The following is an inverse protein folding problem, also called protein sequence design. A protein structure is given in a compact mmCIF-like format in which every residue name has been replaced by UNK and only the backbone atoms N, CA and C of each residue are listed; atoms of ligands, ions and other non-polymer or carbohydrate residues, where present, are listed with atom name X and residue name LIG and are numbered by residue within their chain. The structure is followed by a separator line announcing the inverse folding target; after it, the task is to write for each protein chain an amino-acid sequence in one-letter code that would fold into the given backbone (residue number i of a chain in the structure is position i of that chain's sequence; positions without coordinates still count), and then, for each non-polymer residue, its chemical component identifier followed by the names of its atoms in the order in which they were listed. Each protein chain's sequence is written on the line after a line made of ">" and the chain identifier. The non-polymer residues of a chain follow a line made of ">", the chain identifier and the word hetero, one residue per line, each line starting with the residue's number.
data_IF_741276912413
#
_entry.id   IF_741276912413
#
_cell.length_a   1.000
_cell.length_b   1.000
_cell.length_c   1.000
_cell.angle_alpha   90.00
_cell.angle_beta   90.00
_cell.angle_gamma   90.00
#
_symmetry.space_group_name_H-M   'P 1'
#
loop_
_entity.id
_entity.type
_entity.pdbx_description
1 polymer ?
#
# COMPACT_ATOMS: atom_id res chain seq x y z
N UNK A 1 -53.03 24.95 -83.15
CA UNK A 1 -54.30 25.79 -83.39
C UNK A 1 -54.41 26.16 -81.47
N UNK A 2 -55.12 27.17 -81.80
CA UNK A 2 -56.18 28.12 -81.10
C UNK A 2 -55.55 28.73 -79.44
N UNK A 3 -55.53 29.11 -78.70
CA UNK A 3 -56.49 30.70 -78.67
C UNK A 3 -56.38 30.56 -76.90
N UNK A 4 -55.78 30.89 -75.82
CA UNK A 4 -55.87 32.41 -75.50
C UNK A 4 -57.60 32.77 -74.80
N UNK A 5 -57.45 34.04 -74.04
CA UNK A 5 -58.42 34.48 -73.15
C UNK A 5 -58.79 33.67 -71.79
N UNK A 6 -59.30 34.21 -70.88
CA UNK A 6 -58.91 35.50 -69.87
C UNK A 6 -59.93 35.94 -68.98
N UNK A 7 -60.13 36.63 -67.85
CA UNK A 7 -61.10 37.31 -67.04
C UNK A 7 -61.20 36.60 -65.39
N UNK A 8 -60.91 37.21 -64.66
CA UNK A 8 -61.08 38.14 -63.79
C UNK A 8 -62.41 38.38 -62.86
N UNK A 9 -62.96 39.19 -61.95
CA UNK A 9 -63.53 39.93 -61.31
C UNK A 9 -64.15 38.42 -60.27
N UNK A 10 -63.27 39.21 -58.85
CA UNK A 10 -63.27 40.51 -57.70
C UNK A 10 -64.78 40.26 -56.90
N UNK A 11 -64.09 40.90 -55.71
CA UNK A 11 -65.20 41.56 -54.38
C UNK A 11 -64.88 40.46 -53.04
N UNK A 12 -65.13 40.93 -51.81
CA UNK A 12 -64.83 42.43 -51.56
C UNK A 12 -65.12 41.65 -49.71
N UNK A 13 -64.62 42.53 -49.01
CA UNK A 13 -64.69 42.66 -47.54
C UNK A 13 -63.62 42.36 -46.35
N UNK A 14 -62.58 42.71 -45.75
CA UNK A 14 -62.56 44.28 -45.15
C UNK A 14 -63.07 43.71 -43.69
N UNK A 15 -62.01 43.67 -42.95
CA UNK A 15 -61.88 44.14 -41.57
C UNK A 15 -60.52 44.01 -40.70
N UNK A 16 -60.18 45.27 -40.45
CA UNK A 16 -58.66 45.50 -39.29
C UNK A 16 -58.55 44.31 -37.99
N UNK A 17 -57.52 44.03 -37.81
CA UNK A 17 -56.29 43.83 -36.86
C UNK A 17 -57.19 43.23 -35.23
N UNK A 18 -55.61 42.96 -34.24
CA UNK A 18 -54.63 43.41 -34.32
C UNK A 18 -53.50 41.85 -34.02
N UNK A 19 -52.49 42.43 -34.12
CA UNK A 19 -51.53 41.18 -33.59
C UNK A 19 -51.15 40.74 -32.36
N UNK A 20 -50.92 39.44 -32.97
CA UNK A 20 -50.03 38.56 -31.76
C UNK A 20 -48.48 38.03 -31.83
N UNK A 21 -47.63 38.18 -31.18
CA UNK A 21 -46.28 37.86 -31.37
C UNK A 21 -46.09 36.05 -31.90
N UNK A 22 -44.81 35.98 -32.64
CA UNK A 22 -44.50 34.09 -32.20
C UNK A 22 -44.05 33.92 -30.72
N UNK A 23 -44.72 33.09 -30.05
CA UNK A 23 -44.00 32.02 -29.21
C UNK A 23 -43.59 30.97 -29.41
N UNK A 24 -41.88 31.35 -28.66
CA UNK A 24 -40.74 30.88 -28.35
C UNK A 24 -41.04 29.32 -28.20
N UNK A 25 -40.22 28.33 -28.66
CA UNK A 25 -40.65 27.14 -27.76
C UNK A 25 -39.34 27.73 -26.83
N UNK A 26 -39.92 27.04 -25.31
CA UNK A 26 -39.07 27.11 -24.36
C UNK A 26 -37.96 25.44 -24.10
N UNK A 27 -36.64 25.97 -23.83
CA UNK A 27 -35.68 24.74 -23.56
C UNK A 27 -35.56 25.08 -22.08
N UNK A 28 -35.98 23.08 -21.82
CA UNK A 28 -35.72 22.35 -20.51
C UNK A 28 -34.60 21.52 -20.90
N UNK A 29 -33.38 21.26 -21.11
CA UNK A 29 -32.88 20.60 -21.47
C UNK A 29 -31.12 20.82 -21.06
N UNK A 30 -30.94 21.58 -19.90
CA UNK A 30 -30.12 22.10 -19.72
C UNK A 30 -29.16 21.46 -18.09
N UNK A 31 -30.53 21.52 -17.35
CA UNK A 31 -30.27 21.68 -16.20
C UNK A 31 -29.97 19.96 -15.83
N UNK A 32 -30.31 18.99 -16.07
CA UNK A 32 -30.83 17.71 -16.35
C UNK A 32 -29.25 16.83 -16.51
N UNK A 33 -28.69 17.82 -17.43
CA UNK A 33 -26.97 17.54 -18.04
C UNK A 33 -26.30 17.64 -17.47
N UNK A 34 -26.09 18.87 -16.57
CA UNK A 34 -25.56 19.10 -15.82
C UNK A 34 -24.98 18.40 -14.06
N UNK A 35 -26.10 17.63 -13.97
CA UNK A 35 -26.21 17.23 -12.44
C UNK A 35 -25.86 15.24 -13.07
N UNK A 36 -26.14 14.95 -14.20
CA UNK A 36 -25.25 13.57 -14.73
C UNK A 36 -24.36 13.80 -14.99
N UNK A 37 -23.94 14.85 -15.47
CA UNK A 37 -22.09 14.99 -15.65
C UNK A 37 -21.30 15.11 -14.13
N UNK A 38 -22.16 15.68 -13.40
CA UNK A 38 -21.50 15.84 -11.89
C UNK A 38 -21.12 14.53 -11.27
N UNK A 39 -22.03 13.80 -11.20
CA UNK A 39 -22.66 12.24 -10.79
C UNK A 39 -21.79 11.20 -11.29
N UNK A 40 -21.86 11.63 -12.64
CA UNK A 40 -20.45 10.66 -13.30
C UNK A 40 -18.81 10.84 -12.85
N UNK A 41 -18.65 12.02 -12.70
CA UNK A 41 -17.30 12.69 -11.84
C UNK A 41 -17.05 12.48 -10.92
N UNK A 42 -17.80 12.00 -10.11
CA UNK A 42 -18.21 11.62 -8.49
C UNK A 42 -18.12 10.01 -8.32
N UNK A 43 -18.42 9.50 -9.39
CA UNK A 43 -17.86 7.79 -9.72
C UNK A 43 -16.76 7.54 -10.26
N UNK A 44 -16.36 8.21 -10.93
CA UNK A 44 -14.66 8.50 -11.16
C UNK A 44 -13.43 8.48 -10.68
N UNK A 45 -13.85 9.36 -9.50
CA UNK A 45 -12.94 9.58 -8.43
C UNK A 45 -12.88 8.55 -7.63
N UNK A 46 -13.41 7.84 -7.79
CA UNK A 46 -13.56 7.10 -6.04
C UNK A 46 -13.35 5.98 -6.10
N UNK A 47 -12.27 5.80 -7.60
CA UNK A 47 -11.47 4.33 -8.41
C UNK A 47 -9.81 4.66 -7.62
N UNK A 48 -9.09 5.74 -7.25
CA UNK A 48 -8.09 5.68 -6.87
C UNK A 48 -7.57 5.91 -6.00
N UNK A 49 -7.81 5.00 -5.27
CA UNK A 49 -7.25 4.09 -3.86
C UNK A 49 -6.58 2.55 -4.30
N UNK A 50 -5.34 2.47 -4.57
CA UNK A 50 -4.98 1.35 -4.71
C UNK A 50 -4.42 1.04 -3.54
N UNK A 51 -4.98 1.03 -2.04
CA UNK A 51 -4.62 0.19 -1.15
C UNK A 51 -4.34 -1.06 -1.77
N UNK A 52 -2.97 -1.67 -1.87
CA UNK A 52 -2.63 -2.90 -1.86
C UNK A 52 -2.88 -3.79 -0.56
N UNK A 53 -3.92 -4.90 -0.49
CA UNK A 53 -4.03 -5.73 0.55
C UNK A 53 -3.04 -6.52 1.04
N UNK A 54 -3.00 -5.92 2.43
CA UNK A 54 -1.72 -6.81 3.18
C UNK A 54 -1.71 -8.59 2.37
N UNK A 55 -0.97 -8.89 2.55
CA UNK A 55 -0.78 -10.16 1.54
C UNK A 55 -0.41 -11.26 3.26
N UNK A 56 -0.63 -12.51 3.51
CA UNK A 56 -0.69 -13.32 4.53
C UNK A 56 0.47 -14.54 3.73
N UNK A 57 1.54 -15.04 4.46
CA UNK A 57 1.92 -16.13 3.95
C UNK A 57 2.52 -17.13 4.93
N UNK A 58 2.07 -18.03 4.91
CA UNK A 58 2.41 -19.40 5.64
C UNK A 58 3.92 -20.08 5.37
N UNK A 59 4.73 -20.17 6.21
CA UNK A 59 5.77 -20.91 6.07
C UNK A 59 5.76 -22.16 5.42
N UNK A 60 4.37 -22.96 5.95
CA UNK A 60 3.88 -23.91 5.47
C UNK A 60 3.84 -24.01 3.93
N UNK A 61 3.31 -23.34 3.38
CA UNK A 61 3.11 -23.22 2.22
C UNK A 61 4.30 -22.15 1.12
N UNK A 62 5.50 -21.84 1.58
CA UNK A 62 6.14 -21.18 1.04
C UNK A 62 7.39 -22.06 0.85
N UNK A 63 7.43 -22.89 1.94
CA UNK A 63 8.79 -23.59 1.66
C UNK A 63 8.41 -25.40 1.39
N UNK A 64 7.00 -25.18 0.65
CA UNK A 64 6.95 -26.72 0.38
C UNK A 64 7.54 -27.01 -1.15
N UNK A 65 7.78 -25.95 -1.86
CA UNK A 65 8.55 -26.26 -2.97
C UNK A 65 9.93 -25.76 -3.06
N UNK A 66 11.09 -26.19 -3.84
CA UNK A 66 12.19 -25.57 -4.06
C UNK A 66 12.42 -24.59 -5.11
N UNK A 67 11.65 -24.33 -6.17
CA UNK A 67 11.35 -23.43 -6.69
C UNK A 67 10.81 -22.41 -6.55
N UNK A 68 9.76 -22.40 -5.15
CA UNK A 68 9.14 -21.35 -4.84
C UNK A 68 10.24 -20.79 -4.13
N UNK A 69 11.05 -21.43 -3.16
CA UNK A 69 12.41 -20.55 -2.34
C UNK A 69 13.51 -19.62 -3.16
N UNK A 70 13.59 -20.22 -4.71
CA UNK A 70 14.30 -19.35 -5.40
C UNK A 70 13.85 -18.51 -6.27
N UNK A 71 12.37 -18.12 -5.75
CA UNK A 71 11.83 -17.27 -6.61
C UNK A 71 11.85 -15.26 -5.90
N UNK A 72 12.03 -14.70 -6.21
CA UNK A 72 12.00 -13.53 -4.94
C UNK A 72 10.26 -12.55 -5.26
N UNK A 73 10.02 -12.64 -4.53
CA UNK A 73 8.77 -12.28 -4.40
C UNK A 73 8.29 -10.54 -3.97
N UNK A 74 8.05 -9.82 -4.70
CA UNK A 74 7.67 -8.38 -4.97
C UNK A 74 6.63 -8.39 -3.56
N UNK A 75 6.86 -7.25 -2.50
CA UNK A 75 5.93 -7.26 -1.32
C UNK A 75 5.98 -5.42 -0.66
N UNK A 76 4.69 -5.43 -0.29
CA UNK A 76 5.03 -3.32 -0.35
C UNK A 76 5.01 -3.77 1.25
N UNK A 77 3.87 -4.94 1.60
CA UNK A 77 3.32 -5.34 3.29
C UNK A 77 2.75 -6.58 3.18
N UNK A 78 2.77 -7.38 4.47
CA UNK A 78 2.68 -8.69 4.61
C UNK A 78 2.88 -9.52 5.99
N UNK A 79 2.23 -10.63 6.26
CA UNK A 79 2.26 -11.02 7.28
C UNK A 79 2.61 -12.65 6.70
N UNK A 80 4.03 -12.48 7.98
CA UNK A 80 4.36 -14.26 7.31
C UNK A 80 4.37 -15.09 8.84
N UNK A 81 3.69 -15.77 8.43
CA UNK A 81 3.38 -16.56 10.31
C UNK A 81 3.65 -18.17 10.03
N UNK A 82 4.28 -18.72 10.79
CA UNK A 82 4.97 -20.05 11.66
C UNK A 82 4.34 -20.66 12.33
N UNK A 83 3.85 -21.95 11.83
CA UNK A 83 2.26 -22.69 12.91
C UNK A 83 3.40 -23.74 13.19
N UNK A 84 4.46 -24.28 13.94
CA UNK A 84 5.70 -25.03 14.51
C UNK A 84 5.77 -25.99 13.21
N UNK A 85 6.22 -25.40 12.63
CA UNK A 85 6.97 -26.23 11.52
C UNK A 85 8.30 -27.32 11.59
N UNK A 86 7.53 -28.52 11.28
CA UNK A 86 8.98 -29.71 11.84
C UNK A 86 10.05 -29.71 10.71
N UNK A 87 11.51 -30.13 11.12
CA UNK A 87 12.39 -30.79 10.13
C UNK A 87 12.47 -29.87 8.72
N UNK A 88 12.33 -28.35 8.86
CA UNK A 88 11.90 -27.33 7.77
C UNK A 88 13.75 -26.97 7.59
N UNK A 89 14.33 -26.69 6.41
CA UNK A 89 15.13 -25.98 6.20
C UNK A 89 14.62 -24.84 4.98
N UNK A 90 14.35 -24.02 5.28
CA UNK A 90 13.66 -23.33 3.87
C UNK A 90 14.04 -21.68 4.08
N UNK A 91 14.45 -21.19 2.77
CA UNK A 91 14.73 -19.68 2.44
C UNK A 91 14.07 -19.02 1.89
N UNK A 92 13.51 -17.69 1.96
CA UNK A 92 12.44 -16.68 1.53
C UNK A 92 13.26 -15.54 1.15
N UNK A 93 13.28 -15.32 -0.06
CA UNK A 93 13.21 -13.52 -0.17
C UNK A 93 12.46 -12.25 -1.18
N UNK A 94 12.14 -12.08 0.02
CA UNK A 94 11.31 -10.31 -0.65
C UNK A 94 12.02 -9.42 -1.52
N UNK A 95 11.50 -9.08 -2.19
CA UNK A 95 11.86 -7.55 -2.51
C UNK A 95 10.88 -7.00 -2.61
N UNK A 96 11.44 -4.92 -2.89
CA UNK A 96 10.08 -4.41 -2.69
C UNK A 96 9.69 -3.96 -3.75
N UNK A 97 8.64 -3.21 -4.36
CA UNK A 97 8.75 -2.89 -5.45
C UNK A 97 9.61 -1.31 -6.03
N UNK A 98 9.80 -0.92 -5.13
CA UNK A 98 11.16 0.15 -5.86
C UNK A 98 12.42 0.10 -4.76
N UNK A 99 13.36 0.68 -5.19
CA UNK A 99 14.90 0.58 -4.79
C UNK A 99 14.61 1.48 -3.91
N UNK A 100 14.07 2.57 -3.67
CA UNK A 100 13.75 3.49 -2.63
C UNK A 100 13.27 2.81 -1.66
N UNK A 101 12.91 1.96 -1.57
CA UNK A 101 11.81 1.17 0.06
C UNK A 101 13.06 0.08 0.47
N UNK A 102 12.93 0.32 1.83
CA UNK A 102 13.16 -0.91 2.52
C UNK A 102 12.07 -1.45 3.36
N UNK A 103 12.69 -2.71 4.01
CA UNK A 103 11.75 -3.52 4.80
C UNK A 103 11.95 -2.80 6.55
N UNK A 104 10.94 -2.51 6.96
CA UNK A 104 10.78 -2.46 8.43
C UNK A 104 9.98 -3.82 8.56
N UNK A 105 10.90 -4.35 9.70
CA UNK A 105 10.48 -5.89 9.65
C UNK A 105 10.10 -5.70 11.75
N UNK A 106 8.62 -6.56 11.72
CA UNK A 106 8.61 -6.29 13.46
C UNK A 106 7.80 -7.95 14.09
N UNK A 107 7.97 -8.00 15.06
CA UNK A 107 7.06 -9.42 15.23
C UNK A 107 5.79 -8.99 16.53
N UNK A 108 4.69 -9.43 16.29
CA UNK A 108 3.53 -9.71 16.62
C UNK A 108 3.64 -10.63 18.23
N UNK A 109 4.27 -12.15 17.55
CA UNK A 109 4.41 -13.04 17.89
C UNK A 109 5.88 -13.56 17.81
N UNK A 110 6.53 -13.84 18.65
CA UNK A 110 7.85 -14.87 18.99
C UNK A 110 8.05 -16.08 19.54
N UNK A 111 8.09 -16.90 19.43
CA UNK A 111 8.34 -17.97 20.45
C UNK A 111 8.91 -19.43 19.59
N UNK A 112 10.27 -19.19 19.29
CA UNK A 112 10.43 -20.17 18.94
C UNK A 112 11.15 -21.66 19.88
N UNK A 113 11.64 -22.49 19.47
CA UNK A 113 12.24 -23.48 20.08
C UNK A 113 13.88 -22.91 20.33
N UNK A 114 14.29 -23.76 21.17
CA UNK A 114 15.96 -23.27 21.40
C UNK A 114 16.57 -24.18 20.46
N UNK A 115 16.61 -25.17 19.67
CA UNK A 115 17.30 -25.58 18.71
C UNK A 115 17.01 -24.91 16.80
N UNK A 116 15.90 -24.22 17.06
CA UNK A 116 14.94 -23.55 15.86
C UNK A 116 15.75 -22.35 15.95
N UNK A 117 16.28 -21.91 14.71
CA UNK A 117 17.07 -20.79 14.65
C UNK A 117 16.31 -20.34 12.60
N UNK A 118 15.69 -18.72 13.07
CA UNK A 118 15.00 -17.71 12.35
C UNK A 118 16.33 -16.72 12.35
N UNK A 119 16.52 -16.75 10.79
CA UNK A 119 17.80 -16.01 10.46
C UNK A 119 17.04 -15.36 9.59
N UNK A 120 17.61 -13.49 9.85
CA UNK A 120 17.41 -12.31 8.98
C UNK A 120 18.36 -11.85 8.14
N UNK A 121 18.83 -11.73 6.73
CA UNK A 121 19.33 -11.22 6.23
C UNK A 121 19.24 -9.82 5.55
N UNK A 122 20.17 -8.99 5.05
CA UNK A 122 19.69 -7.68 4.69
C UNK A 122 20.50 -7.71 3.25
N UNK A 123 19.95 -8.50 2.54
CA UNK A 123 19.92 -8.97 1.13
C UNK A 123 19.07 -10.04 0.50
N UNK A 124 19.89 -9.85 -0.91
CA UNK A 124 19.17 -11.16 -2.00
C UNK A 124 19.19 -12.48 -1.66
N UNK A 125 20.34 -12.72 -0.59
CA UNK A 125 21.19 -13.57 -0.25
C UNK A 125 21.47 -14.40 0.49
N UNK A 126 21.51 -15.41 1.25
CA UNK A 126 22.08 -15.88 3.23
C UNK A 126 23.50 -16.07 2.92
N UNK A 127 24.06 -15.09 2.09
CA UNK A 127 26.28 -15.72 2.17
C UNK A 127 26.19 -14.55 3.46
N UNK A 128 26.17 -13.45 3.71
CA UNK A 128 26.68 -12.15 4.25
C UNK A 128 25.94 -13.00 5.47
N UNK A 129 26.82 -12.40 6.93
CA UNK A 129 26.17 -12.70 8.07
C UNK A 129 24.88 -11.89 8.61
N UNK A 130 24.29 -12.97 9.20
CA UNK A 130 22.48 -12.75 9.42
C UNK A 130 22.71 -11.15 10.27
N UNK A 131 21.99 -10.31 10.28
CA UNK A 131 21.62 -8.98 10.83
C UNK A 131 20.82 -9.81 12.23
N UNK A 132 19.68 -10.57 11.91
CA UNK A 132 19.87 -11.26 13.53
C UNK A 132 19.32 -12.53 13.02
N UNK A 133 20.05 -13.06 14.53
CA UNK A 133 20.07 -14.43 14.93
C UNK A 133 18.80 -14.97 16.04
N UNK A 134 17.74 -15.30 15.76
CA UNK A 134 16.47 -15.43 16.48
C UNK A 134 15.92 -16.81 16.86
N UNK A 135 16.08 -17.46 18.03
CA UNK A 135 15.95 -18.13 18.66
C UNK A 135 14.94 -18.41 20.03
N UNK A 136 14.80 -19.11 21.01
CA UNK A 136 14.12 -19.32 22.05
C UNK A 136 14.26 -18.31 23.63
N UNK A 137 15.47 -17.74 23.25
CA UNK A 137 16.00 -16.99 24.20
C UNK A 137 15.41 -15.09 24.07
N UNK A 138 15.15 -14.88 22.62
CA UNK A 138 14.67 -13.80 21.75
C UNK A 138 13.38 -13.83 22.29
N UNK A 139 13.15 -12.48 23.03
CA UNK A 139 11.82 -11.97 22.84
C UNK A 139 11.22 -10.78 21.70
N UNK A 140 10.14 -10.63 21.61
CA UNK A 140 9.81 -9.12 20.73
C UNK A 140 9.94 -8.39 20.74
N UNK A 141 10.21 -7.70 22.57
CA UNK A 141 10.54 -6.67 22.80
C UNK A 141 11.54 -6.34 22.81
N UNK A 142 13.00 -7.22 22.87
CA UNK A 142 14.16 -7.76 22.32
C UNK A 142 14.32 -7.09 21.47
N UNK A 143 13.89 -7.76 20.19
CA UNK A 143 14.07 -7.20 18.78
C UNK A 143 14.18 -6.26 18.42
N UNK A 144 12.98 -5.91 18.48
CA UNK A 144 11.88 -4.31 18.09
C UNK A 144 11.59 -4.73 16.66
N UNK A 145 11.44 -3.47 16.09
CA UNK A 145 11.68 -3.81 15.08
C UNK A 145 13.23 -3.30 14.30
N UNK A 146 13.10 -4.35 12.76
CA UNK A 146 14.09 -4.31 12.22
C UNK A 146 14.28 -3.56 10.89
N UNK A 147 15.35 -2.98 10.71
CA UNK A 147 15.04 -2.27 9.34
C UNK A 147 16.65 -2.36 8.65
N UNK A 148 16.22 -3.12 7.08
CA UNK A 148 17.10 -3.16 6.65
C UNK A 148 17.64 -1.66 5.66
N UNK A 149 18.75 -2.33 4.63
CA UNK A 149 19.14 -1.06 4.23
C UNK A 149 19.27 -1.23 2.43
N UNK A 150 19.02 -2.63 2.31
CA UNK A 150 18.86 -3.22 0.99
C UNK A 150 17.28 -3.27 0.67
N UNK A 151 16.88 -3.03 -0.32
CA UNK A 151 15.65 -3.37 -0.92
C UNK A 151 15.21 -4.63 -1.02
N UNK A 152 16.11 -5.31 -0.51
CA UNK A 152 15.64 -7.28 -0.24
C UNK A 152 15.84 -7.59 1.10
N UNK A 153 15.16 -8.64 1.77
CA UNK A 153 15.55 -9.41 2.68
C UNK A 153 15.19 -11.06 2.53
N UNK A 154 15.79 -11.48 3.02
CA UNK A 154 16.20 -12.91 3.31
C UNK A 154 15.81 -13.27 4.07
N UNK A 155 15.20 -14.31 4.25
CA UNK A 155 14.83 -15.36 5.42
C UNK A 155 15.01 -16.59 5.47
N UNK A 156 16.06 -17.00 6.34
CA UNK A 156 15.94 -18.31 6.67
C UNK A 156 15.17 -19.19 7.73
N UNK A 157 14.49 -20.24 7.65
CA UNK A 157 14.05 -20.46 8.97
C UNK A 157 14.46 -22.03 8.89
N UNK A 158 14.92 -22.61 10.00
CA UNK A 158 15.83 -23.85 10.08
C UNK A 158 15.13 -23.67 11.83
N UNK A 159 14.44 -25.72 11.21
CA UNK A 159 13.68 -26.12 12.31
C UNK A 159 14.47 -27.58 12.50
N UNK A 160 14.24 -27.88 13.91
CA UNK A 160 14.51 -29.58 14.75
C UNK A 160 13.06 -30.21 14.32
N UNK A 161 13.26 -31.89 14.45
CA UNK A 161 12.19 -32.32 14.84
C UNK A 161 11.19 -32.41 15.77
N UNK A 162 11.23 -31.70 17.22
CA UNK A 162 11.21 -31.09 18.42
C UNK A 162 10.22 -29.83 18.54
N UNK A 163 9.46 -29.38 18.98
CA UNK A 163 8.51 -28.42 19.24
C UNK A 163 7.17 -28.68 19.79
N UNK A 164 6.66 -27.86 20.30
CA UNK A 164 4.94 -27.40 20.99
C UNK A 164 4.03 -26.86 19.76
N UNK A 165 2.87 -26.92 20.00
CA UNK A 165 1.80 -26.15 18.94
C UNK A 165 1.90 -24.37 19.64
N UNK A 166 2.88 -24.21 20.92
CA UNK A 166 2.64 -22.71 21.13
C UNK A 166 4.08 -21.77 20.61
N UNK A 167 4.83 -22.84 19.74
CA UNK A 167 6.07 -22.28 18.92
C UNK A 167 5.59 -22.01 17.47
N UNK A 168 6.40 -20.86 16.90
CA UNK A 168 6.38 -20.36 15.86
C UNK A 168 6.40 -18.80 16.08
N UNK A 169 5.88 -18.02 15.16
CA UNK A 169 6.33 -16.43 15.27
C UNK A 169 5.68 -16.00 14.11
N UNK A 170 4.84 -15.12 14.38
CA UNK A 170 3.65 -13.89 13.51
C UNK A 170 4.97 -12.61 13.00
N UNK A 171 5.69 -12.51 11.82
CA UNK A 171 6.41 -11.29 11.79
C UNK A 171 5.63 -10.42 10.38
N UNK A 172 5.40 -9.52 10.93
CA UNK A 172 4.71 -8.35 9.87
C UNK A 172 6.56 -7.59 9.64
N UNK A 173 6.09 -7.33 7.50
CA UNK A 173 7.50 -7.10 6.60
C UNK A 173 6.24 -5.90 5.87
N UNK A 174 6.88 -4.68 5.76
CA UNK A 174 6.34 -3.42 5.68
C UNK A 174 7.31 -3.16 4.72
N UNK A 175 7.26 -2.71 3.33
CA UNK A 175 8.15 -1.87 2.84
C UNK A 175 7.93 0.13 2.90
N UNK A 176 8.86 0.33 3.36
CA UNK A 176 8.85 1.62 4.42
C UNK A 176 9.98 2.62 3.02
N UNK A 177 9.30 4.10 2.61
CA UNK A 177 10.22 4.53 1.84
C UNK A 177 11.08 5.14 2.71
N UNK A 178 12.28 5.40 2.35
CA UNK A 178 12.90 6.33 3.47
C UNK A 178 12.35 7.87 3.06
N UNK A 179 12.41 8.29 4.51
CA UNK A 179 12.31 9.49 4.78
C UNK A 179 13.26 10.19 3.59
N UNK A 180 12.84 11.77 2.92
CA UNK A 180 14.27 11.83 1.85
C UNK A 180 15.59 12.38 3.07
N UNK A 181 16.68 12.32 2.21
CA UNK A 181 18.22 12.53 3.68
C UNK A 181 17.70 14.15 4.18
N UNK A 182 16.96 15.49 4.11
CA UNK A 182 16.16 16.52 4.73
C UNK A 182 15.71 15.98 6.04
N UNK A 183 14.49 15.24 6.24
CA UNK A 183 13.66 14.76 6.90
C UNK A 183 14.88 13.71 7.48
N UNK A 184 15.60 13.06 7.22
CA UNK A 184 16.52 12.06 8.54
C UNK A 184 17.63 13.07 8.96
N UNK A 185 18.02 14.10 8.71
CA UNK A 185 18.90 15.20 9.15
C UNK A 185 18.02 16.20 9.86
N UNK A 186 16.87 16.28 9.79
CA UNK A 186 15.80 16.94 10.73
C UNK A 186 15.53 16.02 11.91
N UNK A 187 15.44 14.96 11.76
CA UNK A 187 15.17 14.12 12.89
C UNK A 187 16.50 13.93 13.56
N UNK A 188 17.77 13.51 12.94
CA UNK A 188 18.33 12.96 13.80
C UNK A 188 19.15 14.55 14.34
N UNK A 189 18.99 15.61 13.88
CA UNK A 189 19.60 16.77 14.15
C UNK A 189 18.48 17.31 15.84
N UNK A 190 17.35 16.82 15.52
CA UNK A 190 16.10 16.85 17.13
C UNK A 190 16.38 16.11 17.70
N UNK A 191 16.71 14.72 17.54
CA UNK A 191 17.09 13.37 18.35
C UNK A 191 18.37 13.80 19.12
N UNK A 192 19.49 14.87 18.67
CA UNK A 192 20.80 15.00 19.24
C UNK A 192 20.79 16.55 20.11
N UNK A 193 19.64 17.54 19.36
CA UNK A 193 18.93 18.67 20.30
C UNK A 193 18.18 17.86 21.97
N UNK A 194 17.53 17.25 21.31
CA UNK A 194 16.51 17.25 22.96
C UNK A 194 17.39 15.66 23.76
N UNK A 195 18.05 15.41 23.48
CA UNK A 195 19.51 14.69 24.23
C UNK A 195 20.34 15.82 24.85
N UNK A 196 20.57 17.16 23.92
CA UNK A 196 21.31 17.48 24.77
C UNK A 196 20.42 18.72 25.51
N UNK A 197 18.85 18.91 25.65
CA UNK A 197 18.23 19.64 26.62
C UNK A 197 18.14 18.86 27.76
N UNK A 198 17.89 17.61 27.51
CA UNK A 198 17.81 16.84 29.05
C UNK A 198 18.82 16.12 29.76
N UNK A 199 20.38 16.30 28.99
CA UNK A 199 21.97 16.37 29.53
C UNK A 199 22.08 17.90 30.34
N UNK A 200 21.17 19.27 29.81
CA UNK A 200 21.16 20.54 30.38
C UNK A 200 20.06 20.79 32.02
N UNK A 201 19.29 20.32 31.83
CA UNK A 201 18.33 19.80 32.92
C UNK A 201 18.73 19.13 34.40
N UNK A 202 19.71 18.41 33.75
CA UNK A 202 20.31 17.36 34.65
C UNK A 202 21.43 17.85 35.82
N UNK A 203 22.10 19.00 35.09
CA UNK A 203 22.55 19.62 36.06
C UNK A 203 22.38 21.02 36.92
N UNK A 204 21.06 21.62 36.38
CA UNK A 204 20.47 22.79 37.13
C UNK A 204 19.87 22.34 38.59
N UNK A 205 19.66 20.51 38.47
CA UNK A 205 19.05 20.45 39.71
C UNK A 205 20.26 20.21 41.25
N UNK A 206 21.56 20.17 40.05
CA UNK A 206 22.28 19.68 41.13
C UNK A 206 23.44 21.03 42.28
N UNK A 207 22.75 22.38 42.05
CA UNK A 207 23.29 23.34 42.65
C UNK A 207 22.20 23.51 43.56
#
# INVERSE_FOLDING_TARGET
>A
MRAACSGSIAGRGGQSAPRRAPASPRRPAMRARALLSMLTAVFAVSTISHAEKSKFYYMDSLCKDHFLQRQYRKLDGGVLWSRNERNLDCTVTFQTHSILQRFMLHFDLLQLDCNDHLYVYDGAHATAPPKADLSCRNTKQQVGALFTRSNFVTLKYVTDNWGTDANGFKLVITAVKDPKPVIVLEIENKEKFYERLLKADRLTEST
#
